data_IF_559078500051
#
_entry.id   IF_559078500051
#
_cell.length_a   1.000
_cell.length_b   1.000
_cell.length_c   1.000
_cell.angle_alpha   90.00
_cell.angle_beta   90.00
_cell.angle_gamma   90.00
#
_symmetry.space_group_name_H-M   'P 1'
#
loop_
_entity.id
_entity.type
_entity.pdbx_description
1 polymer ?
#
# COMPACT_ATOMS: atom_id res chain seq x y z
N UNK A 1 19.42 -3.97 -59.18
CA UNK A 1 18.69 -2.56 -59.05
C UNK A 1 18.20 -2.03 -57.82
N UNK A 2 18.74 -1.35 -57.04
CA UNK A 2 18.32 -0.47 -55.75
C UNK A 2 17.21 -0.11 -55.65
N UNK A 3 16.44 0.07 -54.87
CA UNK A 3 15.28 1.44 -53.87
C UNK A 3 14.82 0.15 -52.99
N UNK A 4 14.97 0.64 -51.53
CA UNK A 4 15.10 1.62 -50.79
C UNK A 4 13.46 2.03 -50.00
N UNK A 5 14.04 2.41 -48.91
CA UNK A 5 12.68 2.65 -47.94
C UNK A 5 11.79 3.95 -48.08
N UNK A 6 10.45 3.98 -47.77
CA UNK A 6 9.60 5.00 -47.08
C UNK A 6 9.01 4.65 -46.00
N UNK A 7 8.46 5.78 -45.53
CA UNK A 7 8.40 6.05 -44.52
C UNK A 7 6.88 5.66 -44.35
N UNK A 8 5.88 5.00 -43.76
CA UNK A 8 4.57 5.14 -43.23
C UNK A 8 4.13 5.62 -41.60
N UNK A 9 3.85 6.72 -41.78
CA UNK A 9 3.35 7.45 -40.58
C UNK A 9 1.89 8.03 -41.25
N UNK A 10 0.78 7.24 -40.05
CA UNK A 10 -0.28 6.84 -40.27
C UNK A 10 -0.87 8.25 -39.65
N UNK A 11 -1.46 9.07 -40.36
CA UNK A 11 -2.09 10.10 -39.45
C UNK A 11 -3.57 10.08 -39.38
N UNK A 12 -4.56 9.96 -38.21
CA UNK A 12 -5.37 9.57 -38.18
C UNK A 12 -6.81 10.67 -37.94
N UNK A 13 -8.10 10.95 -38.77
CA UNK A 13 -8.65 12.20 -39.04
C UNK A 13 -9.41 11.91 -38.04
N UNK A 14 -9.39 13.40 -36.72
CA UNK A 14 -10.87 13.42 -36.11
C UNK A 14 -11.98 14.39 -36.99
N UNK A 15 -13.05 13.73 -36.94
CA UNK A 15 -14.21 13.86 -37.79
C UNK A 15 -14.53 15.08 -36.95
N UNK A 16 -15.01 16.36 -37.33
CA UNK A 16 -15.49 17.41 -36.71
C UNK A 16 -17.28 16.64 -36.55
N UNK A 17 -17.76 17.61 -35.46
CA UNK A 17 -19.41 17.39 -35.43
C UNK A 17 -19.69 18.62 -34.80
N UNK A 18 -20.29 19.74 -35.33
CA UNK A 18 -21.54 20.24 -34.94
C UNK A 18 -21.57 21.15 -33.63
N UNK A 19 -21.75 22.61 -34.20
CA UNK A 19 -21.99 23.50 -33.15
C UNK A 19 -23.61 23.79 -33.30
N UNK A 20 -24.06 23.35 -32.46
CA UNK A 20 -25.37 23.92 -31.81
C UNK A 20 -25.25 25.20 -30.90
N UNK A 21 -26.25 26.19 -31.56
CA UNK A 21 -25.99 27.25 -30.37
C UNK A 21 -26.82 27.39 -29.26
N UNK A 22 -26.69 27.57 -28.04
CA UNK A 22 -27.66 27.92 -26.84
C UNK A 22 -27.20 29.04 -26.44
N UNK A 23 -28.52 29.89 -26.38
CA UNK A 23 -28.64 31.25 -25.70
C UNK A 23 -28.05 31.76 -24.48
N UNK A 24 -27.01 32.42 -24.97
CA UNK A 24 -27.31 33.44 -23.27
C UNK A 24 -28.48 33.90 -23.39
N UNK A 25 -29.11 33.62 -21.52
CA UNK A 25 -30.48 34.72 -21.25
C UNK A 25 -29.28 35.28 -19.84
N UNK A 26 -28.90 37.16 -20.25
CA UNK A 26 -28.65 37.07 -19.02
C UNK A 26 -29.73 38.00 -18.08
N UNK A 27 -29.85 37.26 -16.68
CA UNK A 27 -31.22 38.33 -16.03
C UNK A 27 -30.05 39.17 -15.07
N UNK A 28 -30.65 40.35 -15.62
CA UNK A 28 -29.75 41.45 -14.46
C UNK A 28 -30.76 42.20 -13.55
N UNK A 29 -30.98 41.68 -11.78
CA UNK A 29 -31.87 42.80 -11.02
C UNK A 29 -31.43 43.19 -10.11
N UNK A 30 -30.71 44.52 -9.96
CA UNK A 30 -30.74 45.57 -8.45
C UNK A 30 -31.16 44.92 -7.56
N UNK A 31 -30.56 45.20 -6.64
CA UNK A 31 -30.02 45.99 -5.58
C UNK A 31 -31.48 46.28 -4.47
N UNK A 32 -31.39 45.96 -3.26
CA UNK A 32 -32.26 46.06 -2.09
C UNK A 32 -31.02 46.15 -0.88
N UNK A 33 -30.43 46.90 0.05
CA UNK A 33 -30.29 47.23 1.04
C UNK A 33 -30.93 47.35 2.24
N UNK A 34 -30.41 46.82 3.52
CA UNK A 34 -31.22 46.61 4.95
C UNK A 34 -30.16 46.57 5.45
N UNK A 35 -29.89 47.75 6.42
CA UNK A 35 -29.28 47.99 7.22
C UNK A 35 -29.34 47.13 8.66
N UNK A 36 -28.42 46.44 8.84
CA UNK A 36 -28.55 46.07 10.46
C UNK A 36 -27.58 46.17 11.58
N UNK A 37 -27.20 46.56 12.18
CA UNK A 37 -25.65 46.32 13.16
C UNK A 37 -25.82 45.57 13.84
N UNK A 38 -24.76 44.76 13.47
CA UNK A 38 -24.17 43.66 14.64
C UNK A 38 -23.27 44.19 15.35
N UNK A 39 -23.97 43.88 16.76
CA UNK A 39 -23.09 44.07 18.32
C UNK A 39 -21.81 43.53 18.50
N UNK A 40 -20.86 43.42 18.78
CA UNK A 40 -19.61 43.75 19.27
C UNK A 40 -19.61 41.58 20.25
N UNK A 41 -19.92 40.90 19.75
CA UNK A 41 -19.31 39.75 20.52
C UNK A 41 -17.98 39.97 20.78
N UNK A 42 -17.82 39.65 22.93
CA UNK A 42 -16.98 39.91 22.96
C UNK A 42 -15.64 38.40 22.49
N UNK A 43 -14.99 38.15 22.38
CA UNK A 43 -13.70 37.31 22.40
C UNK A 43 -12.96 37.18 23.34
N UNK A 44 -13.44 36.16 24.09
CA UNK A 44 -12.94 35.52 25.38
C UNK A 44 -11.11 35.05 25.15
N UNK A 45 -10.19 35.46 25.19
CA UNK A 45 -9.11 35.08 24.86
C UNK A 45 -8.50 34.13 26.10
N UNK A 46 -8.45 33.15 26.21
CA UNK A 46 -7.57 32.14 26.96
C UNK A 46 -6.24 32.16 26.37
N UNK A 47 -5.45 32.53 26.78
CA UNK A 47 -3.45 32.48 26.80
C UNK A 47 -3.75 31.47 27.46
N UNK A 48 -3.39 30.30 26.73
CA UNK A 48 -2.51 29.04 27.54
C UNK A 48 -1.21 28.97 26.99
N UNK A 49 -0.32 28.79 28.14
CA UNK A 49 1.41 28.76 28.12
C UNK A 49 1.89 28.01 26.67
N UNK A 50 2.65 27.89 26.02
CA UNK A 50 3.49 27.16 25.08
C UNK A 50 4.31 26.31 25.97
N UNK A 51 4.37 25.02 25.97
CA UNK A 51 5.36 24.12 26.62
C UNK A 51 6.86 23.84 26.02
N UNK A 52 7.49 24.71 25.35
CA UNK A 52 8.91 24.84 24.70
C UNK A 52 9.73 25.40 25.40
N UNK A 53 9.93 24.62 27.14
CA UNK A 53 11.09 24.54 27.76
C UNK A 53 11.11 23.34 28.51
N UNK A 54 11.87 22.14 28.00
CA UNK A 54 12.29 20.87 28.35
C UNK A 54 13.27 20.51 27.49
N UNK A 55 13.76 20.93 26.44
CA UNK A 55 14.89 20.41 25.70
C UNK A 55 16.29 19.94 26.25
N UNK A 56 16.45 20.94 27.19
CA UNK A 56 18.01 20.45 27.83
C UNK A 56 18.15 20.08 29.55
N UNK A 57 18.04 18.74 29.96
CA UNK A 57 17.98 18.65 31.06
C UNK A 57 18.35 17.07 31.14
N UNK A 58 19.45 17.15 31.76
CA UNK A 58 19.85 15.65 31.93
C UNK A 58 18.86 14.48 32.96
N UNK A 59 18.02 14.09 32.62
CA UNK A 59 17.54 12.42 32.70
C UNK A 59 18.70 11.51 33.06
N UNK A 60 19.38 11.60 34.00
CA UNK A 60 20.11 9.98 34.53
C UNK A 60 18.94 9.03 34.81
N UNK A 61 18.95 7.76 33.95
CA UNK A 61 18.20 7.06 34.41
C UNK A 61 17.86 6.47 36.04
N UNK A 62 17.30 5.96 36.94
CA UNK A 62 16.81 6.07 38.10
C UNK A 62 16.59 4.65 37.31
N UNK A 63 17.50 3.41 38.38
CA UNK A 63 17.16 2.32 38.38
C UNK A 63 15.78 1.70 38.92
N UNK A 64 15.08 1.31 38.39
CA UNK A 64 13.71 0.40 38.68
C UNK A 64 13.90 -0.84 39.65
N UNK A 65 13.48 -0.70 40.88
CA UNK A 65 13.84 -2.08 41.69
C UNK A 65 13.05 -3.19 40.88
N UNK A 66 13.81 -3.92 41.04
CA UNK A 66 13.44 -5.15 40.65
C UNK A 66 12.10 -6.01 41.63
N UNK A 67 11.12 -6.31 40.61
CA UNK A 67 9.99 -7.13 41.08
C UNK A 67 10.09 -8.26 41.24
N UNK A 68 9.96 -8.69 42.84
CA UNK A 68 9.90 -10.49 42.84
C UNK A 68 9.31 -11.32 41.97
N UNK A 69 9.47 -12.19 41.34
CA UNK A 69 8.91 -13.20 40.62
C UNK A 69 7.99 -13.19 41.22
N UNK A 70 6.41 -13.49 40.10
CA UNK A 70 5.12 -14.01 40.48
C UNK A 70 5.62 -15.66 39.95
N UNK A 71 4.94 -16.50 41.49
CA UNK A 71 5.32 -17.93 41.19
C UNK A 71 4.06 -18.75 40.14
N UNK A 72 4.03 -18.95 39.01
CA UNK A 72 2.53 -19.42 37.91
C UNK A 72 2.96 -20.89 38.77
N UNK A 73 1.50 -21.13 39.03
CA UNK A 73 1.41 -22.80 39.69
C UNK A 73 1.22 -23.34 38.50
N UNK A 74 1.71 -24.55 38.43
CA UNK A 74 2.15 -25.41 37.25
C UNK A 74 0.83 -26.06 37.28
N UNK A 75 -0.13 -26.44 36.38
CA UNK A 75 -1.45 -27.09 35.96
C UNK A 75 -1.20 -28.39 36.97
N UNK A 76 -2.46 -28.76 37.38
CA UNK A 76 -2.39 -30.41 38.21
C UNK A 76 -2.42 -31.34 37.41
N UNK A 77 -1.51 -32.38 37.77
CA UNK A 77 -1.16 -33.50 36.75
C UNK A 77 -2.78 -34.63 36.75
N UNK A 78 -2.74 -34.80 35.69
CA UNK A 78 -4.44 -35.55 35.71
C UNK A 78 -4.47 -37.14 36.57
N UNK A 79 -5.65 -37.30 37.22
CA UNK A 79 -5.64 -38.22 37.89
C UNK A 79 -5.75 -39.14 37.41
N UNK A 80 -5.19 -40.74 37.82
CA UNK A 80 -5.27 -41.98 37.27
C UNK A 80 -6.35 -42.67 37.85
N UNK A 81 -7.22 -42.21 37.18
CA UNK A 81 -8.40 -43.58 37.19
C UNK A 81 -9.30 -43.66 35.70
N UNK A 82 -8.63 -44.90 34.90
CA UNK A 82 -9.22 -44.85 33.90
C UNK A 82 -9.68 -46.43 34.14
N UNK A 83 -10.71 -46.92 33.78
CA UNK A 83 -11.55 -48.20 34.23
C UNK A 83 -11.02 -48.33 32.71
N UNK A 84 -10.31 -49.34 32.47
CA UNK A 84 -9.99 -49.90 31.33
C UNK A 84 -11.67 -51.22 31.08
N UNK A 85 -12.10 -51.07 29.68
CA UNK A 85 -12.93 -52.43 29.52
C UNK A 85 -13.14 -52.60 28.12
N UNK A 86 -11.81 -53.78 28.07
CA UNK A 86 -12.37 -54.63 26.54
C UNK A 86 -13.44 -55.70 27.07
N UNK A 87 -13.60 -56.49 25.80
CA UNK A 87 -15.26 -56.83 25.23
C UNK A 87 -15.85 -57.98 25.36
N UNK A 88 -17.31 -57.69 25.63
CA UNK A 88 -18.46 -59.00 25.39
C UNK A 88 -19.36 -58.88 24.80
N UNK A 89 -20.02 -59.65 23.79
CA UNK A 89 -21.17 -59.35 23.31
C UNK A 89 -22.38 -59.70 23.75
N UNK A 90 -23.64 -59.53 23.35
CA UNK A 90 -24.67 -59.72 23.81
C UNK A 90 -25.63 -58.93 23.57
N UNK A 91 -26.32 -59.46 22.40
CA UNK A 91 -27.92 -58.74 22.00
C UNK A 91 -28.81 -58.68 22.92
N UNK A 92 -29.65 -58.11 22.37
CA UNK A 92 -31.14 -57.88 22.33
C UNK A 92 -31.68 -56.35 22.30
N UNK A 93 -32.82 -56.25 21.50
CA UNK A 93 -34.26 -55.31 21.29
C UNK A 93 -34.51 -54.72 22.43
N UNK A 94 -34.74 -53.76 22.25
CA UNK A 94 -36.41 -52.61 22.38
C UNK A 94 -36.42 -51.60 21.86
N UNK A 95 -37.35 -51.33 21.30
CA UNK A 95 -37.62 -50.16 19.89
C UNK A 95 -38.64 -48.88 21.08
N UNK A 96 -38.43 -47.83 20.99
CA UNK A 96 -39.01 -46.65 21.23
C UNK A 96 -38.57 -45.26 20.82
N UNK A 97 -39.38 -44.99 19.48
CA UNK A 97 -38.99 -44.03 19.32
C UNK A 97 -40.01 -42.78 20.11
N UNK A 98 -39.67 -41.70 20.22
CA UNK A 98 -40.70 -40.32 19.93
C UNK A 98 -40.26 -39.09 19.13
N UNK A 99 -41.20 -38.27 18.92
CA UNK A 99 -41.81 -37.57 17.92
C UNK A 99 -40.73 -36.88 17.30
N UNK A 100 -41.28 -36.85 15.68
CA UNK A 100 -40.81 -36.24 14.83
C UNK A 100 -41.51 -34.61 14.68
N UNK A 101 -40.50 -34.21 15.16
CA UNK A 101 -41.17 -32.54 15.41
C UNK A 101 -40.84 -32.01 13.92
N UNK A 102 -42.03 -31.73 12.95
CA UNK A 102 -42.00 -31.22 11.63
C UNK A 102 -41.92 -29.75 11.41
N UNK A 103 -40.29 -29.84 11.83
CA UNK A 103 -39.67 -28.01 11.02
C UNK A 103 -40.31 -28.02 9.85
N UNK A 104 -40.76 -26.68 9.75
CA UNK A 104 -41.22 -26.34 8.69
C UNK A 104 -40.26 -26.01 7.97
N UNK A 105 -39.98 -26.90 7.00
CA UNK A 105 -39.63 -26.67 5.50
C UNK A 105 -39.07 -25.28 5.10
N UNK A 106 -37.93 -24.78 5.47
CA UNK A 106 -37.75 -23.60 5.03
C UNK A 106 -37.74 -23.25 3.56
N UNK A 107 -38.48 -23.12 3.24
CA UNK A 107 -38.33 -22.78 1.64
C UNK A 107 -37.05 -22.16 1.31
N UNK A 108 -36.39 -23.04 0.26
CA UNK A 108 -34.79 -22.34 0.01
C UNK A 108 -35.42 -21.58 -1.34
N UNK A 109 -34.86 -20.13 -0.43
CA UNK A 109 -34.51 -18.85 -1.48
C UNK A 109 -33.90 -19.64 -2.60
N UNK A 110 -34.36 -19.10 -3.82
CA UNK A 110 -33.54 -18.97 -5.10
C UNK A 110 -31.97 -18.61 -4.53
N UNK A 111 -31.15 -19.99 -4.63
CA UNK A 111 -29.58 -19.12 -4.88
C UNK A 111 -29.83 -17.91 -6.11
N UNK A 112 -29.05 -16.63 -5.41
CA UNK A 112 -28.82 -15.44 -5.50
C UNK A 112 -28.22 -15.71 -7.32
N UNK A 113 -28.48 -15.05 -8.34
CA UNK A 113 -28.24 -14.84 -9.54
C UNK A 113 -26.75 -14.72 -9.39
N UNK A 114 -25.61 -15.31 -10.15
CA UNK A 114 -24.53 -14.92 -10.25
C UNK A 114 -24.16 -13.34 -11.01
N UNK A 115 -23.22 -12.90 -10.39
CA UNK A 115 -22.95 -11.63 -11.14
C UNK A 115 -22.20 -11.66 -12.77
N UNK A 116 -22.14 -10.69 -13.64
CA UNK A 116 -21.57 -10.99 -14.35
C UNK A 116 -20.17 -11.25 -14.73
N UNK A 117 -19.21 -10.42 -13.35
CA UNK A 117 -17.85 -10.85 -13.16
C UNK A 117 -17.75 -12.70 -12.55
N UNK A 118 -18.69 -13.10 -11.98
CA UNK A 118 -18.45 -14.44 -11.34
C UNK A 118 -18.73 -15.30 -12.55
N UNK A 119 -19.87 -14.82 -13.76
CA UNK A 119 -20.26 -15.30 -14.78
C UNK A 119 -18.61 -15.65 -15.50
N UNK A 120 -17.94 -14.67 -15.62
CA UNK A 120 -16.96 -14.68 -16.77
C UNK A 120 -15.08 -15.31 -15.66
N UNK A 121 -15.38 -15.06 -14.77
CA UNK A 121 -14.26 -15.71 -13.77
C UNK A 121 -14.76 -17.60 -13.75
N UNK A 122 -14.53 -18.04 -14.78
CA UNK A 122 -14.28 -19.79 -15.44
C UNK A 122 -13.27 -20.00 -14.30
N UNK A 123 -13.67 -21.39 -14.36
CA UNK A 123 -12.59 -22.38 -14.08
C UNK A 123 -11.11 -22.43 -15.21
N UNK A 124 -11.98 -22.07 -16.14
CA UNK A 124 -10.72 -21.84 -17.75
C UNK A 124 -9.96 -20.48 -17.38
N UNK A 125 -10.26 -19.46 -15.88
CA UNK A 125 -9.33 -18.11 -16.00
C UNK A 125 -8.68 -18.63 -14.33
N UNK A 126 -9.29 -18.94 -13.42
CA UNK A 126 -8.95 -18.81 -12.17
C UNK A 126 -9.66 -19.93 -11.38
N UNK A 127 -9.13 -20.57 -10.98
CA UNK A 127 -9.47 -21.04 -9.47
C UNK A 127 -9.53 -20.11 -8.27
N UNK A 128 -11.39 -19.85 -8.57
CA UNK A 128 -11.60 -18.72 -7.32
C UNK A 128 -13.24 -18.91 -6.74
N UNK A 129 -13.04 -19.89 -5.80
CA UNK A 129 -14.20 -20.10 -4.73
C UNK A 129 -15.23 -18.98 -4.54
N UNK A 130 -16.28 -18.78 -4.33
CA UNK A 130 -17.23 -17.94 -3.72
C UNK A 130 -17.14 -18.19 -2.84
N UNK A 131 -17.06 -16.77 -2.05
CA UNK A 131 -17.04 -17.22 -0.69
C UNK A 131 -18.18 -15.96 0.00
N UNK A 132 -18.70 -15.81 1.54
CA UNK A 132 -20.11 -15.06 1.62
C UNK A 132 -19.61 -13.80 1.82
N UNK A 133 -20.73 -13.15 1.49
CA UNK A 133 -20.76 -11.48 1.86
C UNK A 133 -19.61 -10.78 2.84
N UNK A 134 -19.01 -10.11 3.34
CA UNK A 134 -18.86 -9.89 4.40
C UNK A 134 -18.78 -8.25 4.48
N UNK A 135 -19.49 -8.24 6.05
CA UNK A 135 -19.66 -6.79 5.97
C UNK A 135 -19.24 -6.39 7.84
N UNK A 136 -18.27 -5.31 7.76
CA UNK A 136 -17.70 -4.59 9.01
C UNK A 136 -17.92 -3.41 9.20
N UNK A 137 -17.25 -2.71 10.32
CA UNK A 137 -17.63 -1.70 10.45
C UNK A 137 -16.86 -0.41 8.87
N UNK A 138 -17.51 0.80 8.76
CA UNK A 138 -16.75 1.53 8.09
C UNK A 138 -16.66 1.31 6.83
N UNK A 139 -17.67 0.49 6.05
CA UNK A 139 -17.98 -0.17 4.98
C UNK A 139 -16.93 -1.49 4.57
N UNK A 140 -16.06 -2.09 5.44
CA UNK A 140 -15.41 -3.34 5.80
C UNK A 140 -16.00 -4.34 4.73
N UNK A 141 -15.43 -4.97 4.34
CA UNK A 141 -15.82 -5.84 3.21
C UNK A 141 -16.54 -5.84 1.97
N UNK A 142 -17.66 -6.62 1.68
CA UNK A 142 -17.89 -6.41 0.75
C UNK A 142 -18.74 -7.25 -0.40
N UNK A 143 -19.37 -7.65 -1.40
CA UNK A 143 -20.31 -8.17 -2.47
C UNK A 143 -19.56 -8.92 -3.14
N UNK A 144 -19.89 -10.31 -3.14
CA UNK A 144 -19.11 -11.03 -4.37
C UNK A 144 -18.20 -11.51 -4.20
N UNK A 145 -17.66 -11.69 -3.26
CA UNK A 145 -16.19 -12.08 -2.96
C UNK A 145 -15.88 -13.41 -3.44
N UNK A 146 -14.80 -13.67 -3.23
CA UNK A 146 -13.92 -14.69 -3.54
C UNK A 146 -12.79 -14.86 -3.06
N UNK A 147 -12.31 -16.36 -3.09
CA UNK A 147 -10.77 -16.73 -2.73
C UNK A 147 -10.24 -17.08 -3.76
N UNK A 148 -9.36 -16.01 -4.51
CA UNK A 148 -8.83 -16.29 -5.72
C UNK A 148 -7.16 -17.27 -5.01
N UNK A 149 -7.41 -18.29 -5.16
CA UNK A 149 -6.39 -19.82 -5.09
C UNK A 149 -5.19 -19.85 -6.36
N UNK A 150 -5.71 -20.00 -7.89
CA UNK A 150 -4.91 -19.71 -8.80
C UNK A 150 -5.41 -19.61 -9.84
N UNK A 151 -4.47 -19.12 -10.82
CA UNK A 151 -4.71 -18.18 -11.93
C UNK A 151 -4.66 -19.05 -13.12
N UNK A 152 -5.50 -19.96 -13.99
CA UNK A 152 -5.09 -20.89 -14.82
C UNK A 152 -4.62 -20.17 -16.23
N UNK A 153 -3.54 -20.41 -17.21
CA UNK A 153 -2.82 -19.91 -17.86
C UNK A 153 -3.71 -20.67 -19.26
N UNK A 154 -3.39 -19.75 -20.42
CA UNK A 154 -4.22 -20.19 -21.53
C UNK A 154 -3.35 -22.49 -22.00
N UNK A 155 -2.44 -22.53 -21.38
CA UNK A 155 -1.81 -23.89 -21.52
C UNK A 155 -2.29 -24.70 -20.66
N UNK A 156 -3.43 -24.09 -19.72
CA UNK A 156 -3.91 -25.02 -18.48
C UNK A 156 -2.95 -25.70 -17.37
N UNK A 157 -1.72 -24.64 -17.09
CA UNK A 157 -1.06 -24.31 -16.13
C UNK A 157 -1.36 -24.08 -15.45
N UNK A 158 -1.29 -24.01 -13.57
CA UNK A 158 -1.67 -23.28 -13.00
C UNK A 158 -0.76 -22.24 -12.52
N UNK A 159 -0.74 -21.15 -12.02
CA UNK A 159 -0.17 -20.11 -10.91
C UNK A 159 -0.67 -19.77 -10.03
N UNK A 160 -0.14 -20.59 -8.67
CA UNK A 160 -0.52 -20.43 -7.64
C UNK A 160 -0.82 -18.81 -6.87
N UNK A 161 -1.95 -18.66 -6.04
CA UNK A 161 -1.62 -17.52 -5.03
C UNK A 161 -1.86 -17.50 -3.54
N UNK A 162 -0.14 -17.46 -3.57
CA UNK A 162 0.44 -17.86 -2.14
C UNK A 162 0.30 -16.86 -1.01
N UNK A 163 -0.32 -16.53 0.18
CA UNK A 163 -1.49 -17.52 0.57
C UNK A 163 -2.80 -17.06 -0.74
N UNK A 164 -3.57 -18.13 -0.52
CA UNK A 164 -4.89 -17.82 -1.29
C UNK A 164 -5.64 -16.43 -1.22
N UNK A 165 -6.08 -15.66 -1.71
CA UNK A 165 -6.16 -14.14 -1.89
C UNK A 165 -7.90 -13.91 -1.68
N UNK A 166 -8.18 -13.55 -0.57
CA UNK A 166 -9.73 -13.04 -0.33
C UNK A 166 -10.38 -11.94 -1.52
N UNK A 167 -10.67 -11.74 -2.54
CA UNK A 167 -10.88 -10.52 -3.14
C UNK A 167 -12.39 -10.27 -3.99
N UNK A 168 -12.73 -9.13 -3.97
CA UNK A 168 -13.86 -9.05 -4.86
C UNK A 168 -13.50 -9.40 -6.14
N UNK A 169 -14.47 -9.99 -7.13
CA UNK A 169 -14.84 -10.71 -8.07
C UNK A 169 -13.57 -9.93 -9.21
N UNK A 170 -14.27 -8.74 -9.58
CA UNK A 170 -13.66 -7.54 -10.34
C UNK A 170 -11.91 -7.29 -9.70
N UNK A 171 -11.60 -7.50 -8.49
CA UNK A 171 -10.39 -7.39 -8.34
C UNK A 171 -9.89 -8.63 -8.90
N UNK A 172 -10.15 -9.74 -8.24
CA UNK A 172 -9.75 -11.20 -8.84
C UNK A 172 -9.58 -11.59 -9.80
N UNK A 173 -10.33 -11.08 -10.89
CA UNK A 173 -10.30 -10.73 -12.25
C UNK A 173 -9.14 -9.95 -12.94
N UNK A 174 -9.36 -8.62 -12.61
CA UNK A 174 -7.66 -8.14 -12.98
C UNK A 174 -6.61 -8.61 -12.53
N UNK A 175 -6.35 -9.33 -11.44
CA UNK A 175 -5.04 -10.25 -10.96
C UNK A 175 -5.45 -11.01 -12.13
N UNK A 176 -6.03 -11.88 -12.48
CA UNK A 176 -6.18 -13.30 -13.11
C UNK A 176 -5.50 -12.71 -14.75
N UNK A 177 -6.26 -11.82 -15.18
CA UNK A 177 -6.02 -10.96 -16.44
C UNK A 177 -4.47 -10.56 -16.57
N UNK A 178 -3.90 -9.82 -15.79
CA UNK A 178 -2.53 -9.18 -15.56
C UNK A 178 -1.67 -10.28 -15.60
N UNK A 179 -1.51 -11.67 -14.64
CA UNK A 179 -0.99 -12.74 -14.56
C UNK A 179 -1.16 -13.80 -16.05
N UNK A 180 -1.64 -13.54 -16.87
CA UNK A 180 -1.96 -13.99 -17.58
C UNK A 180 -1.83 -13.42 -19.03
N UNK A 181 -1.96 -12.09 -19.27
CA UNK A 181 -1.47 -11.95 -20.11
C UNK A 181 -0.36 -10.76 -20.66
N UNK A 182 0.25 -10.67 -19.17
CA UNK A 182 1.45 -9.47 -19.20
C UNK A 182 2.66 -10.69 -18.89
N UNK A 183 2.46 -11.22 -16.96
CA UNK A 183 3.14 -11.65 -16.20
C UNK A 183 3.57 -13.32 -16.77
N UNK A 184 3.17 -13.80 -17.70
CA UNK A 184 3.25 -15.03 -17.83
C UNK A 184 4.29 -15.03 -19.31
N UNK A 185 3.57 -13.87 -20.23
CA UNK A 185 4.41 -13.74 -21.45
C UNK A 185 6.08 -13.25 -20.83
N UNK A 186 6.13 -12.09 -20.19
CA UNK A 186 7.37 -11.72 -19.60
C UNK A 186 8.53 -12.29 -18.53
N UNK A 187 7.68 -13.26 -18.64
CA UNK A 187 8.89 -14.68 -17.72
C UNK A 187 9.16 -15.38 -19.00
N UNK A 188 8.60 -15.55 -19.66
CA UNK A 188 8.51 -16.70 -20.87
C UNK A 188 10.23 -16.77 -21.61
N UNK A 189 10.99 -15.42 -21.44
CA UNK A 189 12.23 -15.53 -22.11
C UNK A 189 13.42 -15.54 -21.16
N UNK A 190 12.98 -16.03 -19.89
CA UNK A 190 13.90 -16.89 -18.72
C UNK A 190 13.88 -18.03 -19.28
N UNK A 191 13.40 -18.69 -20.11
CA UNK A 191 13.24 -20.24 -19.89
C UNK A 191 12.92 -21.15 -19.17
N UNK A 192 11.59 -20.05 -18.84
CA UNK A 192 11.05 -20.80 -17.38
C UNK A 192 9.82 -20.51 -17.37
N UNK A 193 8.72 -21.15 -16.53
CA UNK A 193 7.63 -20.18 -16.12
C UNK A 193 6.89 -20.00 -14.98
N UNK A 194 6.07 -18.86 -15.22
CA UNK A 194 5.62 -18.38 -13.83
C UNK A 194 4.72 -19.70 -13.15
N UNK A 195 5.20 -19.99 -11.57
CA UNK A 195 4.37 -21.27 -10.88
C UNK A 195 3.63 -20.53 -9.93
N UNK A 196 3.77 -19.43 -9.54
CA UNK A 196 3.37 -19.07 -8.01
C UNK A 196 3.28 -17.47 -7.68
N UNK A 197 2.63 -16.33 -7.49
CA UNK A 197 2.58 -15.55 -7.03
C UNK A 197 2.57 -15.35 -5.28
N UNK A 198 3.49 -14.60 -5.03
CA UNK A 198 3.68 -14.52 -3.45
C UNK A 198 2.96 -13.31 -3.03
N UNK A 199 1.46 -13.66 -2.70
CA UNK A 199 0.47 -12.70 -1.95
C UNK A 199 0.87 -11.97 -0.61
N UNK A 200 1.17 -11.06 -0.78
CA UNK A 200 1.63 -10.28 0.94
C UNK A 200 0.33 -10.34 2.28
N UNK A 201 -0.09 -9.67 1.26
CA UNK A 201 -1.89 -9.38 2.01
C UNK A 201 -2.80 -9.04 0.87
N UNK A 202 -4.14 -9.63 1.25
CA UNK A 202 -5.03 -9.54 0.60
C UNK A 202 -6.37 -8.46 0.99
N UNK A 203 -6.85 -9.03 2.18
CA UNK A 203 -7.93 -8.59 3.36
C UNK A 203 -7.35 -8.24 4.20
N UNK A 204 -7.73 -7.37 5.20
CA UNK A 204 -7.72 -7.14 6.13
C UNK A 204 -8.63 -5.85 6.56
N UNK A 205 -9.62 -5.76 7.68
CA UNK A 205 -10.35 -4.61 7.91
C UNK A 205 -9.66 -3.86 9.25
N UNK A 206 -8.86 -2.80 8.22
CA UNK A 206 -8.09 -2.04 9.06
C UNK A 206 -8.17 -0.39 7.95
N UNK A 207 -8.01 0.44 8.51
CA UNK A 207 -7.40 1.79 8.20
C UNK A 207 -6.22 1.79 7.34
N UNK A 208 -6.03 3.08 6.38
CA UNK A 208 -4.90 2.51 5.58
C UNK A 208 -3.87 2.76 6.42
N UNK A 209 -2.82 2.33 5.68
CA UNK A 209 -1.19 2.33 6.70
C UNK A 209 -1.48 1.78 7.97
N UNK A 210 -1.96 1.15 7.96
CA UNK A 210 -2.59 0.42 10.08
C UNK A 210 -2.94 1.51 10.59
N UNK A 211 -3.12 2.78 10.69
CA UNK A 211 -3.63 4.01 11.15
C UNK A 211 -4.90 3.68 11.25
N UNK A 212 -5.16 3.81 13.25
CA UNK A 212 -6.38 4.21 14.00
C UNK A 212 -7.22 5.09 13.23
N UNK A 213 -8.47 5.51 12.94
CA UNK A 213 -9.01 6.69 12.68
C UNK A 213 -8.80 6.44 10.78
N UNK A 214 -7.90 6.38 10.27
CA UNK A 214 -7.50 6.26 8.92
C UNK A 214 -8.42 5.70 7.70
N UNK A 215 -8.74 6.64 6.99
CA UNK A 215 -10.06 6.15 5.95
C UNK A 215 -9.49 4.56 5.72
N UNK A 216 -11.07 3.92 5.63
CA UNK A 216 -10.38 2.66 5.53
C UNK A 216 -9.82 2.23 4.18
N UNK A 217 -8.89 1.43 4.30
CA UNK A 217 -7.74 0.59 3.52
C UNK A 217 -8.89 0.04 2.48
N UNK A 218 -7.90 0.18 0.90
CA UNK A 218 -8.32 -0.89 -0.26
C UNK A 218 -8.69 -2.41 0.53
N UNK A 219 -7.62 -3.09 1.26
CA UNK A 219 -7.58 -4.48 1.23
C UNK A 219 -8.64 -4.58 2.78
N UNK A 220 -9.28 -3.35 3.00
CA UNK A 220 -10.32 -3.55 4.00
C UNK A 220 -11.50 -3.73 3.70
N UNK A 221 -11.90 -3.66 1.93
CA UNK A 221 -12.86 -3.34 1.04
C UNK A 221 -12.25 -4.71 -0.08
N UNK A 222 -11.51 -5.79 0.21
CA UNK A 222 -11.20 -6.79 -0.81
C UNK A 222 -10.65 -6.15 -1.71
N UNK A 223 -10.22 -4.91 -2.18
CA UNK A 223 -10.36 -4.42 -3.38
C UNK A 223 -9.09 -4.40 -3.48
N UNK A 224 -7.52 -4.38 -3.08
CA UNK A 224 -5.97 -4.63 -3.15
C UNK A 224 -5.77 -6.36 -2.82
N UNK A 225 -4.24 -6.23 -3.30
CA UNK A 225 -3.16 -7.16 -3.14
C UNK A 225 -1.83 -6.64 -3.39
N UNK A 226 -1.44 -6.94 -2.13
CA UNK A 226 -0.15 -6.45 -2.16
C UNK A 226 0.66 -8.08 -2.70
N UNK A 227 1.86 -7.77 -3.72
CA UNK A 227 2.83 -8.44 -3.99
C UNK A 227 3.90 -8.35 -3.43
N UNK A 228 4.89 -9.40 -3.23
CA UNK A 228 6.33 -9.74 -3.27
C UNK A 228 7.28 -10.17 -3.84
N UNK A 229 6.53 -10.95 -4.99
CA UNK A 229 7.27 -11.82 -6.02
C UNK A 229 6.81 -12.66 -6.55
N UNK A 230 6.99 -13.26 -7.50
CA UNK A 230 6.66 -14.17 -8.51
C UNK A 230 7.66 -16.35 -7.97
N UNK A 231 6.83 -16.77 -8.26
CA UNK A 231 7.78 -18.20 -8.18
C UNK A 231 7.66 -18.96 -9.54
N UNK A 232 8.93 -19.03 -10.00
CA UNK A 232 9.30 -19.96 -11.37
C UNK A 232 9.07 -21.54 -11.27
N UNK A 233 8.94 -22.13 -12.42
CA UNK A 233 8.81 -23.74 -11.94
C UNK A 233 10.13 -24.20 -11.92
N UNK A 234 11.40 -23.60 -12.31
CA UNK A 234 12.64 -24.29 -11.93
C UNK A 234 12.79 -23.64 -10.40
N UNK A 235 11.94 -23.19 -9.63
CA UNK A 235 12.56 -22.95 -7.91
C UNK A 235 13.07 -21.41 -7.75
N UNK A 236 13.45 -20.96 -8.50
CA UNK A 236 13.66 -19.13 -8.39
C UNK A 236 13.06 -18.72 -8.56
N UNK A 237 13.23 -17.41 -7.74
CA UNK A 237 11.86 -16.28 -7.59
C UNK A 237 12.36 -14.90 -7.59
N UNK A 238 11.57 -14.39 -8.29
CA UNK A 238 11.70 -12.88 -8.94
C UNK A 238 10.91 -11.67 -7.85
N UNK A 239 12.11 -11.64 -6.41
CA UNK A 239 11.45 -10.62 -6.03
C UNK A 239 10.81 -9.28 -6.86
N UNK A 240 10.14 -8.57 -6.38
CA UNK A 240 9.86 -7.23 -7.16
C UNK A 240 10.40 -5.73 -6.57
N UNK A 241 11.14 -6.18 -5.18
CA UNK A 241 11.58 -4.96 -4.52
C UNK A 241 13.55 -5.31 -4.49
N UNK A 242 13.93 -6.71 -4.32
CA UNK A 242 15.08 -6.88 -4.82
C UNK A 242 15.83 -5.88 -5.85
N UNK A 243 16.77 -5.25 -5.75
CA UNK A 243 17.75 -4.77 -6.48
C UNK A 243 18.29 -5.47 -7.05
N UNK A 244 18.99 -6.69 -6.72
CA UNK A 244 19.17 -7.49 -7.59
C UNK A 244 18.69 -8.26 -8.71
N UNK A 245 17.14 -8.08 -8.59
CA UNK A 245 16.87 -8.83 -9.98
C UNK A 245 16.72 -7.59 -11.29
N UNK A 246 17.19 -8.40 -12.38
CA UNK A 246 17.09 -7.07 -13.41
C UNK A 246 16.59 -5.83 -13.45
N UNK A 247 16.43 -4.87 -13.83
CA UNK A 247 16.21 -3.37 -13.25
C UNK A 247 15.09 -3.40 -14.73
N UNK A 248 15.46 -3.67 -15.78
CA UNK A 248 14.69 -3.82 -16.98
C UNK A 248 13.26 -4.92 -16.19
N UNK A 249 13.40 -6.20 -15.87
CA UNK A 249 12.49 -6.68 -16.02
C UNK A 249 11.22 -6.04 -14.92
N UNK A 250 11.51 -5.27 -13.35
CA UNK A 250 10.83 -5.15 -12.57
C UNK A 250 10.69 -3.67 -13.30
N UNK A 251 11.28 -2.86 -14.39
CA UNK A 251 10.47 -1.59 -14.80
C UNK A 251 9.27 -2.65 -16.00
N UNK A 252 9.48 -3.31 -16.56
CA UNK A 252 8.30 -3.81 -17.44
C UNK A 252 7.08 -4.33 -16.75
N UNK A 253 8.01 -4.87 -15.36
CA UNK A 253 6.84 -5.27 -14.55
C UNK A 253 5.71 -4.03 -14.13
N UNK A 254 6.55 -2.87 -13.58
CA UNK A 254 6.17 -1.90 -12.97
C UNK A 254 4.77 -0.91 -14.41
N UNK A 255 4.98 -1.32 -15.83
CA UNK A 255 4.47 -0.54 -16.68
C UNK A 255 3.63 -1.36 -16.33
N UNK A 256 3.26 -2.50 -17.13
CA UNK A 256 2.31 -3.81 -16.66
C UNK A 256 0.62 -3.04 -15.34
N UNK A 257 1.76 -3.14 -14.28
CA UNK A 257 0.83 -2.67 -13.40
C UNK A 257 -0.08 -2.00 -13.49
N UNK A 258 0.35 -0.74 -14.01
CA UNK A 258 0.27 1.17 -13.54
C UNK A 258 -0.41 1.34 -15.06
N UNK A 259 -0.50 -0.01 -15.79
CA UNK A 259 -1.91 0.31 -17.10
C UNK A 259 -2.96 -0.35 -16.42
N UNK A 260 -2.64 -1.04 -15.59
CA UNK A 260 -3.94 -1.93 -15.27
C UNK A 260 -4.99 -1.33 -14.29
N UNK A 261 -4.11 -1.12 -13.14
CA UNK A 261 -4.85 -0.55 -11.47
C UNK A 261 -4.92 1.01 -11.96
N UNK A 262 -5.54 1.09 -10.62
CA UNK A 262 -6.01 2.56 -10.36
C UNK A 262 -5.14 3.13 -9.02
N UNK A 263 -4.19 2.51 -8.02
CA UNK A 263 -3.40 2.56 -7.79
C UNK A 263 -1.99 1.61 -7.40
N UNK A 264 -0.60 1.77 -7.49
CA UNK A 264 0.35 1.30 -7.63
C UNK A 264 0.87 1.88 -6.66
N UNK A 265 1.63 1.50 -5.79
CA UNK A 265 2.47 1.90 -4.65
C UNK A 265 3.68 0.94 -4.26
N UNK A 266 4.49 1.25 -4.22
CA UNK A 266 5.89 0.39 -4.16
C UNK A 266 7.33 0.92 -3.49
N UNK A 267 8.55 0.76 -3.44
CA UNK A 267 9.40 1.21 -2.75
C UNK A 267 9.48 3.02 -3.17
N UNK A 268 10.06 3.85 -2.51
CA UNK A 268 9.88 5.14 -2.46
C UNK A 268 8.50 6.21 -2.74
N UNK A 269 7.50 5.33 -2.59
CA UNK A 269 5.79 5.73 -2.63
C UNK A 269 6.00 6.76 -1.29
N UNK A 270 5.33 5.76 -0.10
CA UNK A 270 5.54 6.13 1.05
C UNK A 270 6.00 5.52 2.50
N UNK A 271 6.65 5.35 1.88
CA UNK A 271 7.95 4.42 3.15
C UNK A 271 7.07 3.06 3.85
N UNK A 272 5.39 2.96 3.24
CA UNK A 272 4.74 1.42 3.89
C UNK A 272 4.88 0.53 3.09
N UNK A 273 5.55 0.74 1.55
CA UNK A 273 5.67 -0.32 0.39
C UNK A 273 6.69 -0.53 0.08
N UNK A 274 7.95 -0.56 0.91
CA UNK A 274 9.42 -0.90 0.91
C UNK A 274 9.62 -1.95 0.10
N UNK A 275 9.09 -2.99 1.04
CA UNK A 275 9.25 -4.31 0.66
C UNK A 275 8.19 -5.55 -0.05
N UNK A 276 7.30 -4.39 -0.43
CA UNK A 276 6.43 -5.12 -1.56
C UNK A 276 5.77 -3.91 -2.40
N UNK A 277 4.99 -4.42 -4.03
CA UNK A 277 3.97 -3.83 -4.26
C UNK A 277 2.55 -3.87 -4.27
N UNK A 278 1.56 -2.69 -3.60
CA UNK A 278 0.43 -2.74 -3.68
C UNK A 278 -0.26 -2.96 -4.85
N UNK A 279 -1.18 -3.03 -5.03
CA UNK A 279 -2.51 -3.05 -6.18
C UNK A 279 -3.74 -2.72 -6.14
N UNK A 280 -4.43 -1.64 -6.16
CA UNK A 280 -5.88 -1.49 -6.11
C UNK A 280 -6.50 -0.85 -7.09
N UNK A 281 -7.86 -1.37 -7.06
CA UNK A 281 -9.18 -0.69 -8.52
C UNK A 281 -9.84 0.36 -7.24
N UNK A 282 -9.05 1.17 -6.56
CA UNK A 282 -9.93 2.46 -6.50
C UNK A 282 -10.27 3.27 -6.96
N UNK A 283 -11.77 3.26 -7.12
CA UNK A 283 -12.28 4.73 -7.70
C UNK A 283 -11.71 5.94 -7.50
N UNK A 284 -11.08 7.11 -8.53
CA UNK A 284 -11.41 8.91 -7.99
C UNK A 284 -12.28 9.46 -8.84
N UNK A 285 -11.73 10.57 -8.40
CA UNK A 285 -12.30 11.82 -9.19
C UNK A 285 -11.79 11.52 -10.78
N UNK A 286 -12.56 11.93 -11.89
CA UNK A 286 -11.47 12.33 -13.11
C UNK A 286 -10.88 10.84 -13.31
N UNK A 287 -11.22 9.90 -12.89
CA UNK A 287 -10.27 8.63 -12.84
C UNK A 287 -9.06 9.01 -12.93
N UNK A 288 -8.31 9.26 -11.65
CA UNK A 288 -6.92 9.67 -11.47
C UNK A 288 -6.09 8.60 -11.22
N UNK A 289 -5.54 8.34 -11.71
CA UNK A 289 -4.74 7.01 -11.22
C UNK A 289 -3.45 7.27 -10.37
N UNK A 290 -2.51 6.64 -9.54
CA UNK A 290 -1.66 6.91 -9.29
C UNK A 290 -0.63 5.75 -9.57
N UNK A 291 0.99 5.54 -9.49
CA UNK A 291 1.65 4.74 -9.73
C UNK A 291 3.19 5.67 -9.66
N UNK A 292 3.09 4.57 -8.27
CA UNK A 292 4.43 5.52 -7.39
C UNK A 292 5.57 4.01 -7.71
N UNK A 293 6.22 3.74 -7.82
CA UNK A 293 6.77 2.42 -7.20
C UNK A 293 8.50 3.07 -8.07
N UNK A 294 9.53 4.00 -7.38
CA UNK A 294 11.15 3.90 -7.92
C UNK A 294 11.91 2.22 -8.20
N UNK A 295 12.06 1.95 -9.11
CA UNK A 295 12.73 0.86 -9.46
C UNK A 295 14.05 1.36 -9.27
N UNK A 296 14.94 0.82 -8.07
CA UNK A 296 15.88 1.15 -7.94
C UNK A 296 17.60 0.30 -8.53
N UNK A 297 18.37 0.84 -9.07
CA UNK A 297 19.72 -0.07 -9.30
C UNK A 297 19.84 -0.81 -7.55
N UNK A 298 21.51 -1.61 -7.71
CA UNK A 298 21.61 -2.51 -6.71
C UNK A 298 22.34 -0.95 -6.37
N UNK A 299 22.68 -0.98 -4.73
CA UNK A 299 23.55 -0.32 -4.36
C UNK A 299 25.22 -0.71 -4.73
N UNK A 300 26.24 0.04 -5.31
CA UNK A 300 27.65 -0.08 -4.75
C UNK A 300 27.93 -1.11 -4.37
N UNK A 301 28.99 -2.11 -4.22
CA UNK A 301 29.25 -2.87 -3.22
C UNK A 301 30.68 -2.08 -2.52
N UNK A 302 31.20 -1.26 -2.95
CA UNK A 302 32.19 -0.35 -2.53
C UNK A 302 31.87 1.18 -2.18
N UNK A 303 31.39 1.49 -1.30
CA UNK A 303 31.01 3.10 -1.44
C UNK A 303 32.39 4.16 -2.18
N UNK A 304 31.33 4.77 -2.83
CA UNK A 304 32.70 5.57 -3.90
C UNK A 304 33.55 6.01 -2.42
N UNK A 305 34.55 6.54 -2.77
CA UNK A 305 35.18 7.18 -1.89
C UNK A 305 34.82 8.95 -1.78
N UNK A 306 34.19 9.33 -1.08
CA UNK A 306 33.80 10.71 -1.01
C UNK A 306 35.37 11.12 -0.26
N UNK A 307 35.20 12.59 -0.95
CA UNK A 307 34.64 13.17 -2.17
C UNK A 307 35.09 12.24 -3.65
N UNK A 308 34.44 12.15 -4.44
CA UNK A 308 34.60 11.60 -5.79
C UNK A 308 36.06 12.14 -6.37
N UNK A 309 36.45 10.97 -7.03
CA UNK A 309 37.54 11.32 -7.76
C UNK A 309 37.64 12.57 -8.27
N UNK A 310 38.59 13.31 -8.44
CA UNK A 310 38.31 14.55 -9.38
C UNK A 310 38.62 13.97 -10.97
N UNK A 311 37.80 14.21 -11.86
CA UNK A 311 37.82 13.53 -13.17
C UNK A 311 39.29 13.79 -14.18
N UNK A 312 39.60 13.55 -15.04
CA UNK A 312 41.35 13.40 -15.43
C UNK A 312 41.30 15.10 -16.22
N UNK A 313 40.00 15.28 -16.73
CA UNK A 313 39.84 16.35 -17.36
C UNK A 313 39.42 17.34 -16.63
N UNK A 314 39.31 17.26 -15.36
CA UNK A 314 38.92 18.54 -14.61
C UNK A 314 39.85 19.90 -14.57
N UNK A 315 39.52 20.92 -15.03
CA UNK A 315 40.50 22.04 -15.36
C UNK A 315 40.78 22.63 -13.81
N UNK A 316 42.11 22.95 -13.27
CA UNK A 316 43.04 22.80 -12.44
C UNK A 316 42.19 23.68 -11.68
N UNK A 317 42.40 23.72 -10.04
CA UNK A 317 41.83 23.43 -9.04
C UNK A 317 42.71 25.77 -9.07
N UNK A 318 41.16 26.31 -9.49
CA UNK A 318 41.68 27.86 -8.70
C UNK A 318 42.21 27.95 -7.20
N UNK A 319 43.90 28.12 -7.44
CA UNK A 319 44.18 28.38 -5.88
C UNK A 319 44.04 30.40 -5.17
N UNK A 320 43.04 30.32 -4.57
CA UNK A 320 43.13 31.74 -4.15
C UNK A 320 44.28 32.54 -3.85
N UNK A 321 44.74 33.61 -5.17
CA UNK A 321 46.08 34.44 -4.73
C UNK A 321 46.22 35.05 -3.27
N UNK A 322 47.32 34.68 -3.00
CA UNK A 322 47.84 35.24 -1.70
C UNK A 322 47.92 36.79 -1.91
N UNK A 323 47.04 37.66 -1.07
CA UNK A 323 46.87 38.83 -1.35
C UNK A 323 48.38 39.41 -0.83
N UNK A 324 49.43 40.29 -1.94
CA UNK A 324 50.40 40.72 -2.00
C UNK A 324 50.46 41.54 -0.78
N UNK A 325 51.69 41.37 0.21
CA UNK A 325 52.31 42.23 1.18
C UNK A 325 52.61 44.07 0.00
N UNK A 326 51.64 44.21 -0.18
CA UNK A 326 51.91 46.16 0.10
C UNK A 326 50.39 46.78 -0.73
N UNK A 327 50.09 46.69 1.26
CA UNK A 327 49.28 48.31 1.30
C UNK A 327 49.41 48.95 3.02
N UNK A 328 50.12 50.31 2.86
CA UNK A 328 50.32 50.49 4.36
C UNK A 328 49.19 50.72 5.38
N UNK A 329 49.23 50.40 6.50
CA UNK A 329 48.79 50.72 7.37
C UNK A 329 48.66 52.33 7.73
N UNK A 330 46.99 52.21 7.34
CA UNK A 330 46.68 53.17 8.20
C UNK A 330 45.56 53.16 9.47
N UNK A 331 46.19 53.39 10.04
CA UNK A 331 45.42 53.47 11.94
C UNK A 331 44.31 54.08 11.76
N UNK A 332 43.13 53.65 12.18
CA UNK A 332 41.92 54.71 12.66
C UNK A 332 41.76 54.40 13.95
N UNK A 333 41.68 55.37 15.06
CA UNK A 333 41.79 55.08 16.63
C UNK A 333 40.41 54.42 16.91
N UNK A 334 40.88 53.41 17.96
CA UNK A 334 39.36 52.69 18.77
C UNK A 334 38.61 53.55 19.14
N UNK A 335 37.03 53.32 19.00
CA UNK A 335 36.18 54.17 19.58
C UNK A 335 35.93 52.78 20.69
N UNK A 336 35.63 53.28 21.97
CA UNK A 336 35.47 52.76 23.23
C UNK A 336 33.90 52.01 23.39
N UNK A 337 33.46 50.88 23.48
CA UNK A 337 31.83 50.32 23.59
C UNK A 337 31.74 51.12 24.99
N UNK A 338 30.37 51.49 25.29
CA UNK A 338 29.85 51.64 26.81
C UNK A 338 29.67 50.51 27.18
N UNK A 339 29.88 50.11 28.75
CA UNK A 339 30.28 49.08 29.48
C UNK A 339 28.55 49.31 30.09
N UNK A 340 28.36 47.48 30.38
CA UNK A 340 26.80 47.53 30.64
C UNK A 340 26.84 47.75 32.48
N UNK A 341 25.71 48.45 33.15
CA UNK A 341 25.53 48.08 34.29
C UNK A 341 24.98 46.92 35.37
N UNK A 342 25.99 46.60 36.25
CA UNK A 342 26.15 45.02 37.25
C UNK A 342 25.06 45.26 38.22
N UNK A 343 24.20 44.41 38.07
CA UNK A 343 23.14 43.80 38.88
C UNK A 343 23.94 43.69 40.21
N UNK A 344 22.91 44.29 41.23
CA UNK A 344 23.14 44.71 42.60
C UNK A 344 22.44 43.53 43.50
N UNK A 345 22.71 42.85 44.39
CA UNK A 345 22.30 41.48 44.82
C UNK A 345 21.60 42.18 46.13
N UNK A 346 20.34 42.11 46.40
CA UNK A 346 19.66 42.90 47.68
C UNK A 346 19.61 41.23 48.41
N UNK A 347 19.85 41.13 49.76
CA UNK A 347 19.50 40.03 50.77
C UNK A 347 18.86 41.06 50.82
N UNK A 348 17.25 41.11 51.57
CA UNK A 348 16.32 40.63 52.64
C UNK A 348 15.03 40.06 52.13
#
# INVERSE_FOLDING_TARGET
MNFSAEKAARKWPCNAFGRGEVAMVTVAAVLLAVFAPSGPAVAARKSGLAPWIGLFGENRPKPRRARPPRSVPLPKARPAEAPATGPAEGTAAEKQAPPSTEEPARQATPAPALSACRLALTDAVAIAPSIPDIHGPGGCGGEGLVRLEAVVLPDRRQVAVKPAATLRCAMASAIADWIRTDIAPLTAPLGTTISSLDNFDSFECRGRNRIVGAKLSEHGRANALDVRAFGLANGQSISLTDRTVPRELRENVLHSVCTRFSTVLGPGSDGYHEDHIHLDLMERHNNYKICEWDVWEPMPQIAPLLPAARPDDAPPRKIAEKPDETESVGVKPDTPRPAKPGRQNHRQ
#
